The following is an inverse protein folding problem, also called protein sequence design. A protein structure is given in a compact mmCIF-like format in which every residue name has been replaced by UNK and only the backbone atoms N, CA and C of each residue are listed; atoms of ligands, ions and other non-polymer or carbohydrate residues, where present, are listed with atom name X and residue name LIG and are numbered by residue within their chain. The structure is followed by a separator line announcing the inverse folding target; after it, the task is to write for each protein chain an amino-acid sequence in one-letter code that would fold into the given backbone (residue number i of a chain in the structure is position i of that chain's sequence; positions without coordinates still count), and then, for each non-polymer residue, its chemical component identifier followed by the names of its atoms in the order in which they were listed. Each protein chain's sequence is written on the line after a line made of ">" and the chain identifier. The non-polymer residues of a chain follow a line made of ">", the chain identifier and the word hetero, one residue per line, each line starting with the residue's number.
data_IF_067046150022
#
_entry.id   IF_067046150022
#
_cell.length_a   1.000
_cell.length_b   1.000
_cell.length_c   1.000
_cell.angle_alpha   90.00
_cell.angle_beta   90.00
_cell.angle_gamma   90.00
#
_symmetry.space_group_name_H-M   'P 1'
#
loop_
_entity.id
_entity.type
_entity.pdbx_description
1 polymer ?
#
# COMPACT_ATOMS: atom_id res chain seq x y z
N UNK A 1 43.48 72.93 -19.25
CA UNK A 1 41.83 73.09 -19.46
C UNK A 1 41.00 72.08 -20.50
N UNK A 2 40.34 71.54 -19.67
CA UNK A 2 39.02 70.91 -19.38
C UNK A 2 39.82 69.08 -20.87
N UNK A 3 39.85 68.00 -20.85
CA UNK A 3 38.68 66.87 -20.76
C UNK A 3 38.96 65.64 -22.10
N UNK A 4 39.42 64.49 -21.84
CA UNK A 4 39.52 63.77 -22.46
C UNK A 4 38.16 62.76 -22.52
N UNK A 5 37.78 62.48 -23.87
CA UNK A 5 36.56 61.18 -24.68
C UNK A 5 37.25 60.78 -25.69
N UNK A 6 36.89 59.14 -25.62
CA UNK A 6 36.55 58.45 -26.66
C UNK A 6 38.46 57.18 -26.56
N UNK A 7 38.26 56.15 -26.33
CA UNK A 7 38.33 54.58 -27.10
C UNK A 7 38.01 53.71 -26.01
N UNK A 8 37.47 54.02 -24.86
CA UNK A 8 37.02 52.78 -23.91
C UNK A 8 35.68 51.77 -24.59
N UNK A 9 35.39 52.17 -25.38
CA UNK A 9 34.19 51.20 -26.19
C UNK A 9 34.72 49.58 -26.92
N UNK A 10 35.56 49.73 -27.86
CA UNK A 10 35.74 48.47 -28.33
C UNK A 10 36.10 47.16 -27.56
N UNK A 11 36.97 47.09 -26.24
CA UNK A 11 37.08 46.50 -25.38
C UNK A 11 36.32 46.07 -24.45
N UNK A 12 35.34 46.48 -24.40
CA UNK A 12 34.62 46.63 -23.40
C UNK A 12 33.35 45.36 -23.64
N UNK A 13 32.94 45.94 -24.98
CA UNK A 13 31.92 44.99 -25.80
C UNK A 13 32.48 43.87 -25.72
N UNK A 14 33.94 43.24 -26.79
CA UNK A 14 34.71 41.95 -26.66
C UNK A 14 34.53 41.14 -25.24
N UNK A 15 35.12 41.80 -24.41
CA UNK A 15 34.80 41.45 -23.20
C UNK A 15 33.59 40.48 -23.08
N UNK A 16 32.42 41.64 -22.98
CA UNK A 16 31.24 41.39 -22.60
C UNK A 16 30.19 40.01 -23.25
N UNK A 17 30.90 40.14 -24.59
CA UNK A 17 30.84 39.01 -25.41
C UNK A 17 31.10 37.86 -25.21
N UNK A 18 32.06 37.57 -24.39
CA UNK A 18 32.92 36.19 -24.17
C UNK A 18 32.92 36.32 -22.51
N UNK A 19 31.69 37.00 -21.79
CA UNK A 19 31.78 36.94 -20.38
C UNK A 19 29.94 35.99 -20.87
N UNK A 20 29.49 36.81 -21.35
CA UNK A 20 27.87 36.13 -22.05
C UNK A 20 28.36 34.95 -22.11
N UNK A 21 29.07 34.58 -23.51
CA UNK A 21 29.23 33.38 -23.97
C UNK A 21 29.46 32.00 -22.79
N UNK A 22 30.43 32.34 -22.34
CA UNK A 22 30.81 31.87 -20.86
C UNK A 22 29.56 31.40 -20.17
N UNK A 23 29.14 32.58 -19.60
CA UNK A 23 27.46 32.15 -18.85
C UNK A 23 26.72 31.29 -19.65
N UNK A 24 26.33 31.49 -21.10
CA UNK A 24 25.37 30.42 -21.82
C UNK A 24 26.16 28.69 -21.67
N UNK A 25 27.48 28.85 -21.36
CA UNK A 25 28.14 27.48 -21.33
C UNK A 25 27.74 26.62 -19.95
N UNK A 26 27.16 27.44 -18.63
CA UNK A 26 27.21 27.12 -17.56
C UNK A 26 25.16 26.44 -17.43
N UNK A 27 24.82 26.12 -19.12
CA UNK A 27 23.97 24.81 -18.81
C UNK A 27 24.34 24.18 -19.03
N UNK A 28 23.62 23.03 -17.85
CA UNK A 28 22.56 21.95 -18.09
C UNK A 28 22.83 21.81 -16.25
N UNK A 29 21.89 21.93 -15.25
CA UNK A 29 21.07 21.04 -14.86
C UNK A 29 20.09 22.03 -14.89
N UNK A 30 18.45 21.00 -15.52
CA UNK A 30 17.15 21.78 -15.10
C UNK A 30 17.00 21.10 -13.53
N UNK A 31 17.00 21.83 -12.74
CA UNK A 31 16.36 21.51 -11.47
C UNK A 31 14.65 21.86 -11.56
N UNK A 32 14.06 21.16 -12.51
CA UNK A 32 12.66 21.16 -11.80
C UNK A 32 12.75 20.63 -10.86
N UNK A 33 12.72 21.41 -9.75
CA UNK A 33 11.97 21.01 -9.10
C UNK A 33 10.71 20.66 -9.02
N UNK A 34 10.30 19.58 -9.21
CA UNK A 34 9.01 19.48 -9.09
C UNK A 34 9.03 19.06 -7.71
N UNK A 35 8.29 19.54 -6.82
CA UNK A 35 7.78 20.07 -5.64
C UNK A 35 7.39 18.48 -5.51
N UNK A 36 7.97 17.46 -5.20
CA UNK A 36 7.66 15.69 -4.75
C UNK A 36 6.84 16.75 -3.76
N UNK A 37 5.55 16.86 -3.90
CA UNK A 37 4.78 16.94 -3.02
C UNK A 37 4.87 15.34 -1.93
N UNK A 38 5.30 16.05 -0.41
CA UNK A 38 5.59 15.02 0.80
C UNK A 38 4.30 13.75 0.49
N UNK A 39 4.50 13.14 -0.53
CA UNK A 39 3.24 11.97 -0.01
C UNK A 39 3.83 10.94 1.18
N UNK A 40 2.90 12.14 2.40
CA UNK A 40 2.96 11.74 3.81
C UNK A 40 2.15 10.20 3.63
N UNK A 41 2.75 9.34 4.00
CA UNK A 41 2.09 7.73 4.11
C UNK A 41 0.64 7.82 5.13
N UNK A 42 0.50 9.19 6.03
CA UNK A 42 -1.01 9.40 6.36
C UNK A 42 -2.05 9.27 4.76
N UNK A 43 -2.03 9.56 3.97
CA UNK A 43 -3.08 10.14 2.79
C UNK A 43 -3.22 8.92 2.07
N UNK A 44 -2.54 7.56 2.25
CA UNK A 44 -2.91 6.63 1.64
C UNK A 44 -4.20 5.81 2.03
N UNK A 45 -4.11 6.07 3.51
CA UNK A 45 -4.63 5.13 4.20
C UNK A 45 -6.17 6.41 5.16
N UNK A 46 -5.61 7.55 5.17
CA UNK A 46 -6.86 8.34 5.82
C UNK A 46 -7.78 9.09 4.89
N UNK A 47 -8.52 8.35 3.79
CA UNK A 47 -9.98 8.26 3.22
C UNK A 47 -10.65 6.85 3.56
N UNK A 48 -10.61 6.22 4.54
CA UNK A 48 -11.43 5.28 4.68
C UNK A 48 -12.70 5.70 5.90
N UNK A 49 -13.72 6.21 5.15
CA UNK A 49 -14.67 7.09 5.82
C UNK A 49 -15.77 5.72 6.79
N UNK A 50 -15.59 6.04 7.49
CA UNK A 50 -16.74 4.97 8.76
C UNK A 50 -16.30 5.87 9.94
N UNK A 51 -17.56 6.65 10.49
CA UNK A 51 -17.16 7.41 11.95
C UNK A 51 -18.73 7.05 12.30
N UNK A 52 -19.20 6.24 13.08
CA UNK A 52 -20.21 5.65 14.08
C UNK A 52 -19.94 6.84 15.16
N UNK A 53 -21.07 7.64 15.54
CA UNK A 53 -21.29 8.28 16.59
C UNK A 53 -22.13 7.31 17.44
N UNK A 54 -21.86 7.49 19.10
CA UNK A 54 -21.60 6.99 20.17
C UNK A 54 -22.96 6.24 20.41
N UNK A 55 -22.70 5.50 21.26
CA UNK A 55 -23.54 5.65 22.31
C UNK A 55 -22.93 5.10 23.90
N UNK A 56 -22.95 6.17 25.07
CA UNK A 56 -22.90 5.82 26.11
C UNK A 56 -23.64 4.89 27.06
N UNK A 57 -22.98 3.51 27.60
CA UNK A 57 -23.28 3.32 28.84
C UNK A 57 -22.29 2.52 29.72
N UNK A 58 -22.50 1.91 30.91
CA UNK A 58 -21.15 2.13 31.77
C UNK A 58 -20.03 1.56 32.04
N UNK A 59 -19.06 1.77 32.68
CA UNK A 59 -18.03 1.05 33.20
C UNK A 59 -18.18 -0.32 33.74
N UNK A 60 -18.37 -1.36 33.85
CA UNK A 60 -17.54 -2.35 33.65
C UNK A 60 -16.13 -2.38 33.73
N UNK A 61 -15.23 -3.22 35.11
CA UNK A 61 -13.76 -3.58 35.31
C UNK A 61 -13.29 -3.30 33.82
N UNK A 62 -12.14 -2.51 33.41
CA UNK A 62 -12.04 -2.85 32.17
C UNK A 62 -10.98 -4.16 32.05
N UNK A 63 -11.60 -5.00 30.90
CA UNK A 63 -10.68 -5.92 31.12
C UNK A 63 -9.70 -5.32 29.77
N UNK A 64 -8.07 -5.61 30.15
CA UNK A 64 -7.64 -5.17 29.47
C UNK A 64 -7.15 -6.53 28.08
N UNK A 65 -6.67 -6.50 26.98
CA UNK A 65 -6.74 -7.61 25.73
C UNK A 65 -5.10 -7.04 25.64
N UNK A 66 -4.37 -8.47 25.54
CA UNK A 66 -3.05 -8.40 24.88
C UNK A 66 -2.82 -8.61 23.46
N UNK A 67 -2.74 -7.88 22.65
CA UNK A 67 -3.04 -8.63 21.48
C UNK A 67 -1.38 -8.69 20.36
N UNK A 68 -0.98 -9.52 19.48
CA UNK A 68 0.44 -9.65 19.33
C UNK A 68 0.27 -8.92 17.55
N UNK A 69 0.76 -8.24 17.12
CA UNK A 69 0.70 -7.68 15.78
C UNK A 69 2.32 -8.42 15.59
N UNK A 70 1.21 -9.95 14.27
CA UNK A 70 2.30 -10.46 13.47
C UNK A 70 1.44 -10.82 12.37
N UNK A 71 2.34 -11.68 11.48
CA UNK A 71 1.57 -12.02 10.02
C UNK A 71 1.14 -13.10 10.45
N UNK A 72 1.63 -14.04 11.09
CA UNK A 72 1.23 -15.17 12.20
C UNK A 72 -0.22 -14.87 12.85
N UNK A 73 -0.21 -13.95 13.14
CA UNK A 73 -1.51 -13.53 14.35
C UNK A 73 -2.76 -13.53 13.24
N UNK A 74 -2.39 -13.00 11.92
CA UNK A 74 -3.46 -12.17 11.16
C UNK A 74 -3.76 -13.68 10.93
N UNK A 75 -3.05 -14.40 10.35
CA UNK A 75 -2.90 -15.54 9.51
C UNK A 75 -3.58 -16.72 10.17
N UNK A 76 -3.68 -16.90 11.70
CA UNK A 76 -4.38 -17.08 12.59
C UNK A 76 -6.01 -16.85 12.85
N UNK A 77 -6.02 -15.58 12.67
CA UNK A 77 -7.96 -15.00 12.37
C UNK A 77 -8.04 -15.23 11.34
N UNK A 78 -7.05 -15.07 9.96
CA UNK A 78 -7.97 -15.41 8.47
C UNK A 78 -8.68 -17.35 8.79
N UNK A 79 -8.09 -17.98 9.43
CA UNK A 79 -8.25 -18.91 9.72
C UNK A 79 -9.64 -19.32 10.18
N UNK A 80 -9.44 -18.96 11.44
CA UNK A 80 -10.60 -18.60 12.95
C UNK A 80 -12.44 -18.19 12.52
N UNK A 81 -11.81 -16.57 11.87
CA UNK A 81 -12.65 -15.28 11.91
C UNK A 81 -13.17 -15.18 10.60
N UNK A 82 -12.18 -15.62 9.20
CA UNK A 82 -12.22 -15.13 8.05
C UNK A 82 -13.28 -15.89 7.39
N UNK A 83 -14.31 -14.78 6.22
CA UNK A 83 -15.43 -15.02 5.68
C UNK A 83 -15.32 -16.71 4.51
N UNK A 84 -14.06 -16.59 4.15
CA UNK A 84 -14.06 -16.80 3.12
C UNK A 84 -12.94 -18.43 3.21
N UNK A 85 -12.92 -19.50 2.63
CA UNK A 85 -11.62 -20.50 2.64
C UNK A 85 -10.90 -20.16 1.21
N UNK A 86 -9.59 -20.05 1.73
CA UNK A 86 -8.44 -18.94 1.02
C UNK A 86 -7.80 -20.10 -0.30
N UNK A 87 -8.44 -21.75 -0.18
CA UNK A 87 -7.73 -22.19 -1.23
C UNK A 87 -8.70 -22.73 -2.04
N UNK A 88 -9.68 -21.95 -1.94
CA UNK A 88 -10.91 -22.44 -2.49
C UNK A 88 -11.43 -21.45 -3.66
N UNK A 89 -10.96 -20.09 -3.24
CA UNK A 89 -11.55 -18.74 -3.65
C UNK A 89 -9.84 -18.10 -4.27
N UNK A 90 -10.72 -16.97 -5.06
CA UNK A 90 -9.79 -16.00 -5.62
C UNK A 90 -9.64 -14.46 -5.07
N UNK A 91 -8.20 -14.35 -5.13
CA UNK A 91 -7.17 -13.39 -4.14
C UNK A 91 -7.37 -11.87 -5.13
N UNK A 92 -7.96 -10.81 -4.78
CA UNK A 92 -8.37 -9.86 -5.50
C UNK A 92 -7.82 -8.47 -5.09
N UNK A 93 -6.69 -8.17 -5.35
CA UNK A 93 -5.82 -6.91 -5.40
C UNK A 93 -5.85 -5.68 -5.73
N UNK A 94 -5.80 -4.22 -5.27
CA UNK A 94 -6.30 -3.06 -6.36
C UNK A 94 -5.06 -2.06 -5.46
N UNK A 95 -4.98 -1.27 -6.68
CA UNK A 95 -3.83 -0.19 -6.30
C UNK A 95 -4.24 1.29 -7.25
N UNK A 96 -4.59 2.33 -6.79
CA UNK A 96 -4.98 3.58 -7.49
C UNK A 96 -6.52 3.52 -8.19
N UNK A 97 -7.35 2.63 -7.24
CA UNK A 97 -9.08 2.74 -7.89
C UNK A 97 -9.59 3.72 -6.77
N UNK A 98 -9.42 4.28 -5.83
CA UNK A 98 -9.49 4.76 -4.75
C UNK A 98 -10.69 3.80 -3.30
N UNK A 99 -9.85 3.13 -2.95
CA UNK A 99 -9.89 2.98 -1.27
C UNK A 99 -11.29 1.59 -1.71
N UNK A 100 -12.48 1.86 -1.15
CA UNK A 100 -13.26 1.03 -1.42
C UNK A 100 -13.91 0.93 -2.37
N UNK A 101 -13.98 1.82 -3.31
CA UNK A 101 -14.24 2.22 -5.12
C UNK A 101 -13.46 0.68 -5.31
N UNK A 102 -12.00 0.44 -5.30
CA UNK A 102 -11.32 -0.16 -5.48
C UNK A 102 -11.50 -1.86 -5.57
N UNK A 103 -12.03 -1.87 -4.14
CA UNK A 103 -12.28 -3.29 -3.66
C UNK A 103 -13.99 -3.60 -5.14
N UNK A 104 -14.71 -2.61 -4.53
CA UNK A 104 -15.78 -2.91 -5.39
C UNK A 104 -16.14 -2.81 -7.05
N UNK A 105 -14.72 -2.47 -7.57
CA UNK A 105 -14.81 -2.60 -8.48
C UNK A 105 -14.00 -3.73 -9.17
N UNK A 106 -12.90 -4.34 -8.59
CA UNK A 106 -12.47 -5.56 -8.57
C UNK A 106 -13.08 -6.92 -8.18
N UNK A 107 -14.41 -6.60 -7.32
CA UNK A 107 -15.14 -7.93 -7.23
C UNK A 107 -16.07 -7.89 -8.25
N UNK A 108 -16.87 -6.30 -8.66
CA UNK A 108 -18.01 -6.55 -10.06
C UNK A 108 -17.05 -6.91 -11.26
N UNK A 109 -15.77 -6.36 -11.67
CA UNK A 109 -14.86 -7.24 -12.73
C UNK A 109 -15.39 -8.72 -12.89
N UNK A 110 -14.44 -9.50 -11.13
CA UNK A 110 -14.30 -10.47 -10.92
C UNK A 110 -15.59 -11.73 -11.22
N UNK A 111 -16.52 -10.79 -10.90
CA UNK A 111 -18.16 -11.57 -10.97
C UNK A 111 -18.67 -11.66 -12.13
N UNK A 112 -18.26 -10.77 -13.07
CA UNK A 112 -18.44 -10.88 -14.63
C UNK A 112 -17.46 -11.36 -15.60
N UNK A 113 -16.65 -11.72 -14.79
CA UNK A 113 -15.30 -12.12 -16.21
C UNK A 113 -13.98 -12.99 -15.52
N UNK A 114 -14.65 -13.50 -14.64
CA UNK A 114 -14.17 -14.56 -13.91
C UNK A 114 -14.27 -16.29 -15.23
N UNK A 115 -13.37 -16.77 -15.13
CA UNK A 115 -13.20 -17.86 -16.16
C UNK A 115 -14.39 -19.03 -15.86
N UNK A 116 -14.79 -20.01 -17.21
CA UNK A 116 -15.68 -20.82 -16.35
C UNK A 116 -14.91 -21.45 -15.36
N UNK A 117 -14.10 -22.26 -15.14
CA UNK A 117 -13.27 -22.82 -14.16
C UNK A 117 -13.16 -22.89 -12.85
N UNK A 118 -13.59 -20.98 -12.68
CA UNK A 118 -13.57 -20.27 -11.58
C UNK A 118 -15.10 -20.16 -10.90
N UNK A 119 -16.25 -20.58 -11.77
CA UNK A 119 -17.35 -19.79 -11.73
C UNK A 119 -17.77 -20.34 -10.66
N UNK A 120 -17.52 -20.77 -8.91
CA UNK A 120 -17.97 -21.04 -8.18
C UNK A 120 -17.03 -20.23 -7.27
N UNK A 121 -16.43 -19.83 -7.76
CA UNK A 121 -14.92 -19.36 -6.38
C UNK A 121 -15.41 -17.38 -6.52
N UNK A 122 -15.41 -17.10 -4.76
CA UNK A 122 -15.76 -15.78 -4.55
C UNK A 122 -13.85 -14.75 -4.78
N UNK A 123 -14.28 -13.47 -4.96
CA UNK A 123 -13.16 -12.65 -5.00
C UNK A 123 -13.11 -12.19 -3.22
N UNK A 124 -12.08 -12.53 -2.92
CA UNK A 124 -11.66 -11.92 -1.83
C UNK A 124 -11.01 -10.84 -2.03
N UNK A 125 -11.18 -10.08 -0.96
CA UNK A 125 -10.46 -8.41 -1.28
C UNK A 125 -9.92 -8.22 0.36
N UNK A 126 -9.44 -7.04 0.64
CA UNK A 126 -9.38 -7.11 1.96
C UNK A 126 -10.17 -6.77 3.07
N UNK A 127 -11.64 -5.53 2.32
CA UNK A 127 -12.75 -5.40 3.37
C UNK A 127 -13.44 -6.73 3.25
N UNK A 128 -13.12 -7.92 2.77
CA UNK A 128 -14.36 -8.84 2.99
C UNK A 128 -13.41 -10.46 3.54
N UNK A 129 -12.00 -9.77 4.08
CA UNK A 129 -11.45 -11.08 4.17
C UNK A 129 -11.92 -11.67 5.84
N UNK A 130 -11.68 -10.83 6.65
CA UNK A 130 -12.14 -10.83 8.16
C UNK A 130 -13.48 -10.53 8.41
N UNK A 131 -14.17 -11.02 9.54
CA UNK A 131 -15.79 -10.79 10.28
C UNK A 131 -15.06 -9.18 10.61
N UNK A 132 -16.49 -8.39 10.28
CA UNK A 132 -16.45 -7.03 10.44
C UNK A 132 -15.85 -6.76 11.82
N UNK A 133 -16.89 -7.23 12.56
CA UNK A 133 -16.77 -7.38 14.29
C UNK A 133 -15.31 -7.20 14.32
N UNK A 134 -14.31 -8.45 13.86
CA UNK A 134 -13.32 -8.46 14.28
C UNK A 134 -12.45 -7.69 13.61
N UNK A 135 -12.38 -6.99 12.30
CA UNK A 135 -11.69 -6.11 11.79
C UNK A 135 -12.33 -4.53 12.61
N UNK A 136 -13.02 -3.90 12.64
CA UNK A 136 -13.78 -3.16 13.09
C UNK A 136 -13.27 -2.90 14.54
N UNK A 137 -13.45 -4.04 15.72
CA UNK A 137 -12.46 -3.94 16.89
C UNK A 137 -11.44 -3.87 16.66
N UNK A 138 -10.55 -4.13 15.94
CA UNK A 138 -8.91 -4.20 16.09
C UNK A 138 -9.19 -3.04 15.58
N UNK A 139 -9.35 -2.32 14.74
CA UNK A 139 -9.17 -1.07 14.12
C UNK A 139 -9.28 0.06 14.96
N UNK A 140 -10.59 0.00 15.69
CA UNK A 140 -10.89 1.08 16.93
C UNK A 140 -10.45 1.03 18.09
N UNK A 141 -9.85 -0.74 18.37
CA UNK A 141 -8.46 -0.97 19.90
C UNK A 141 -7.10 0.02 19.46
N UNK A 142 -6.61 0.29 18.38
CA UNK A 142 -5.48 0.83 17.72
C UNK A 142 -5.75 2.59 17.34
N UNK A 143 -7.43 3.51 17.51
CA UNK A 143 -7.17 4.33 17.04
C UNK A 143 -6.09 5.41 17.63
N UNK A 144 -5.11 6.08 17.39
CA UNK A 144 -4.37 6.99 17.71
C UNK A 144 -3.01 6.33 18.54
N UNK A 145 -3.12 5.14 18.11
CA UNK A 145 -1.60 4.29 18.67
C UNK A 145 -0.94 4.36 17.75
N UNK A 146 0.52 4.52 18.46
CA UNK A 146 1.66 4.65 17.51
C UNK A 146 2.30 2.75 17.56
N UNK A 147 3.28 2.26 16.68
CA UNK A 147 3.85 1.23 16.78
C UNK A 147 4.56 1.92 15.54
N UNK A 148 6.57 0.94 16.09
CA UNK A 148 7.33 0.64 14.99
C UNK A 148 6.85 0.25 13.26
N UNK A 149 7.21 1.36 12.28
CA UNK A 149 6.87 0.70 10.76
C UNK A 149 7.55 -0.68 10.93
N UNK A 150 6.88 -1.95 10.51
CA UNK A 150 7.78 -2.61 9.98
C UNK A 150 8.63 -2.87 8.70
N UNK A 151 8.51 -2.00 7.94
CA UNK A 151 9.14 -1.73 6.84
C UNK A 151 10.63 -0.84 6.96
N UNK A 152 10.45 0.16 8.42
CA UNK A 152 11.49 1.03 9.16
C UNK A 152 11.75 0.81 10.60
N UNK A 153 11.86 -0.03 11.21
CA UNK A 153 11.40 0.31 12.74
C UNK A 153 12.59 0.86 13.33
N UNK A 154 12.85 2.08 12.43
CA UNK A 154 13.45 3.41 13.19
C UNK A 154 12.25 4.38 13.52
N UNK A 155 11.52 4.34 12.72
CA UNK A 155 10.19 4.83 12.79
C UNK A 155 8.87 4.48 13.52
N UNK A 156 8.47 5.17 13.36
CA UNK A 156 7.12 4.86 13.86
C UNK A 156 5.66 5.34 13.44
N UNK A 157 5.11 4.94 12.53
CA UNK A 157 3.84 4.72 12.44
C UNK A 157 2.29 4.71 13.16
N UNK A 158 1.29 4.70 12.55
CA UNK A 158 -0.08 4.84 12.96
C UNK A 158 -0.20 3.48 13.46
N UNK A 159 -1.18 2.64 14.51
CA UNK A 159 -0.57 1.13 14.75
C UNK A 159 -1.84 0.72 13.49
N UNK A 160 -2.70 1.27 13.36
CA UNK A 160 -3.80 0.99 12.09
C UNK A 160 -3.24 0.92 10.95
N UNK A 161 -2.18 1.72 10.40
CA UNK A 161 -1.16 1.62 9.05
C UNK A 161 -0.48 -0.17 9.01
N UNK A 162 0.10 0.07 10.42
CA UNK A 162 0.90 -1.39 10.77
C UNK A 162 -0.25 -2.31 10.41
N UNK A 163 -1.43 -2.58 11.33
CA UNK A 163 -2.03 -3.70 11.06
C UNK A 163 -2.45 -3.94 9.86
N UNK A 164 -2.58 -2.83 8.74
CA UNK A 164 -3.16 -2.80 7.47
C UNK A 164 -2.05 -3.56 6.64
N UNK A 165 -1.02 -3.02 6.89
CA UNK A 165 -0.35 -3.56 6.24
C UNK A 165 0.16 -5.03 6.40
N UNK A 166 0.26 -5.46 7.49
CA UNK A 166 0.16 -7.08 7.99
C UNK A 166 -1.12 -8.17 7.62
N UNK A 167 -2.17 -7.60 7.53
CA UNK A 167 -3.14 -7.78 6.96
C UNK A 167 -3.30 -7.92 5.30
N UNK A 168 -2.78 -6.94 4.80
CA UNK A 168 -2.18 -7.42 3.23
C UNK A 168 -1.12 -8.47 2.86
N UNK A 169 -0.10 -7.94 3.25
CA UNK A 169 0.96 -9.49 3.55
C UNK A 169 0.06 -10.82 3.98
N UNK A 170 -0.79 -10.89 4.94
CA UNK A 170 -1.18 -12.33 5.39
C UNK A 170 -2.50 -12.36 4.63
N UNK A 171 -3.00 -12.19 3.98
CA UNK A 171 -3.54 -11.94 2.44
C UNK A 171 -2.60 -12.62 1.76
N UNK A 172 -1.66 -11.81 0.82
CA UNK A 172 -0.90 -12.32 0.01
C UNK A 172 -0.44 -13.65 0.18
N UNK A 173 0.14 -14.01 1.61
CA UNK A 173 0.93 -15.32 2.08
C UNK A 173 -0.12 -16.40 2.17
N UNK A 174 -1.72 -16.09 2.10
CA UNK A 174 -2.99 -17.07 2.49
C UNK A 174 -3.34 -17.41 0.97
N UNK A 175 -3.17 -16.47 -0.16
CA UNK A 175 -3.71 -16.86 -1.60
C UNK A 175 -2.85 -18.25 -2.12
N UNK A 176 -3.40 -18.46 -3.69
CA UNK A 176 -3.50 -19.71 -4.27
C UNK A 176 -4.04 -19.78 -5.61
N UNK A 177 -3.41 -20.28 -6.48
CA UNK A 177 -3.98 -20.17 -7.58
C UNK A 177 -3.54 -19.02 -8.87
N UNK A 178 -4.19 -18.56 -9.54
CA UNK A 178 -4.37 -17.08 -10.18
C UNK A 178 -4.69 -16.00 -9.47
N UNK A 179 -3.87 -15.16 -8.77
CA UNK A 179 -3.94 -14.12 -8.05
C UNK A 179 -4.48 -12.64 -9.35
N UNK A 180 -5.17 -11.79 -8.96
CA UNK A 180 -5.75 -10.98 -10.11
C UNK A 180 -5.38 -9.19 -8.86
N UNK A 181 -5.05 -8.31 -10.05
CA UNK A 181 -4.36 -7.19 -9.67
C UNK A 181 -4.76 -6.33 -10.28
N UNK A 182 -5.40 -5.12 -9.57
CA UNK A 182 -6.51 -4.25 -10.17
C UNK A 182 -5.90 -3.04 -10.08
N UNK A 183 -5.81 -2.29 -11.09
CA UNK A 183 -4.66 -0.77 -11.13
C UNK A 183 -4.95 -0.35 -13.07
N UNK A 184 -5.33 1.07 -13.13
CA UNK A 184 -5.62 1.55 -14.10
C UNK A 184 -4.03 1.08 -15.09
N UNK A 185 -4.88 1.16 -16.62
CA UNK A 185 -2.90 0.72 -17.40
C UNK A 185 -1.71 1.17 -16.97
N UNK A 186 -2.12 2.49 -17.09
CA UNK A 186 -0.86 3.50 -16.58
C UNK A 186 -0.43 3.36 -15.42
N UNK A 187 -0.47 2.48 -14.52
CA UNK A 187 0.28 2.04 -13.39
C UNK A 187 0.63 0.75 -13.57
N UNK A 188 1.61 0.52 -13.68
CA UNK A 188 2.67 -1.01 -13.82
C UNK A 188 2.86 -1.47 -12.86
N UNK A 189 2.09 -0.54 -11.49
CA UNK A 189 2.08 -1.12 -9.88
C UNK A 189 3.50 -1.57 -9.87
N UNK A 190 5.05 -1.27 -10.48
CA UNK A 190 6.25 -1.29 -9.99
C UNK A 190 6.92 0.20 -10.09
N UNK A 191 5.94 1.48 -10.01
CA UNK A 191 6.15 2.52 -9.57
C UNK A 191 6.85 2.82 -8.24
N UNK A 192 7.92 3.19 -7.88
CA UNK A 192 8.91 3.31 -6.60
C UNK A 192 8.46 4.28 -5.21
N UNK A 193 6.98 4.25 -5.64
CA UNK A 193 6.04 4.35 -4.70
C UNK A 193 6.24 3.63 -3.72
N UNK A 194 6.25 4.11 -2.27
CA UNK A 194 6.02 2.85 -1.32
C UNK A 194 4.78 2.66 -0.83
N UNK A 195 4.07 2.11 -1.43
CA UNK A 195 3.02 1.68 -1.40
C UNK A 195 2.50 0.22 -0.54
N UNK A 196 1.32 0.02 -0.34
CA UNK A 196 1.38 -1.21 0.69
C UNK A 196 1.60 -2.21 -0.43
N UNK A 197 1.07 -2.19 -1.92
CA UNK A 197 1.19 -3.27 -3.14
C UNK A 197 2.67 -3.83 -3.32
N UNK A 198 3.80 -2.34 -3.48
CA UNK A 198 5.21 -2.87 -3.67
C UNK A 198 5.61 -3.03 -2.18
N UNK A 199 5.11 -2.96 -1.01
CA UNK A 199 6.26 -3.54 0.12
C UNK A 199 5.89 -4.32 0.73
N UNK A 200 4.04 -4.66 1.10
CA UNK A 200 3.94 -5.92 1.16
C UNK A 200 2.86 -7.01 0.51
N UNK A 201 2.42 -6.21 -0.54
CA UNK A 201 1.37 -7.92 -1.33
C UNK A 201 2.07 -8.13 -2.39
N UNK A 202 2.97 -7.63 -3.63
CA UNK A 202 3.74 -8.19 -4.03
C UNK A 202 4.82 -8.94 -4.08
N UNK A 203 6.08 -8.36 -3.04
CA UNK A 203 6.62 -9.14 -2.38
C UNK A 203 6.23 -10.69 -1.99
N UNK A 204 4.94 -10.27 -1.08
CA UNK A 204 4.40 -11.69 -0.20
C UNK A 204 4.06 -12.89 -1.32
N UNK A 205 3.30 -11.87 -2.45
CA UNK A 205 2.85 -13.02 -3.37
C UNK A 205 4.01 -13.74 -4.18
N UNK A 206 4.86 -13.22 -4.55
CA UNK A 206 5.88 -13.89 -5.59
C UNK A 206 6.69 -14.92 -4.91
N UNK A 207 6.80 -14.54 -3.53
CA UNK A 207 7.18 -15.58 -2.99
C UNK A 207 6.45 -16.75 -2.21
N UNK A 208 4.58 -16.85 -1.94
CA UNK A 208 3.89 -17.44 -1.88
C UNK A 208 3.99 -18.90 -2.88
N UNK A 209 4.36 -19.85 -2.60
CA UNK A 209 4.16 -21.28 -3.18
C UNK A 209 3.48 -21.79 -4.09
N UNK A 210 2.16 -21.30 -3.09
CA UNK A 210 0.85 -21.84 -3.61
C UNK A 210 0.43 -20.73 -4.71
N UNK A 211 0.74 -19.42 -4.83
CA UNK A 211 0.45 -18.98 -6.04
C UNK A 211 0.81 -18.98 -7.53
N UNK A 212 0.21 -19.20 -8.86
CA UNK A 212 0.69 -19.55 -10.26
C UNK A 212 1.13 -18.64 -10.70
N UNK A 213 0.39 -17.90 -10.78
CA UNK A 213 0.52 -16.64 -11.65
C UNK A 213 -0.11 -14.96 -10.98
N UNK A 214 0.32 -13.98 -11.16
CA UNK A 214 -0.16 -12.86 -11.10
C UNK A 214 -0.77 -12.15 -11.82
N UNK A 215 -2.09 -11.54 -12.60
CA UNK A 215 -2.80 -11.08 -13.71
C UNK A 215 -2.92 -9.87 -13.42
N UNK A 216 -2.71 -8.69 -13.79
CA UNK A 216 -2.91 -7.53 -13.69
C UNK A 216 -4.32 -7.32 -14.56
N UNK A 217 -4.95 -6.18 -13.96
CA UNK A 217 -6.32 -6.03 -14.48
C UNK A 217 -6.61 -4.65 -14.79
N UNK A 218 -6.55 -3.88 -15.69
CA UNK A 218 -7.53 -2.59 -16.07
C UNK A 218 -9.06 -2.90 -15.92
N UNK A 219 -9.98 -2.42 -14.56
CA UNK A 219 -11.02 -2.80 -14.43
C UNK A 219 -11.95 -1.88 -15.66
N UNK A 220 -11.43 -0.84 -15.86
CA UNK A 220 -12.42 0.16 -16.96
C UNK A 220 -12.05 -0.26 -18.47
N UNK A 221 -11.02 -0.44 -19.32
CA UNK A 221 -11.04 -1.34 -20.22
C UNK A 221 -11.01 -2.89 -20.47
N UNK A 222 -10.96 -3.26 -19.26
CA UNK A 222 -10.58 -4.89 -19.02
C UNK A 222 -9.38 -5.62 -19.81
N UNK A 223 -8.93 -4.54 -19.70
CA UNK A 223 -7.35 -5.43 -20.82
C UNK A 223 -6.76 -6.17 -19.27
N UNK A 224 -6.07 -7.26 -19.41
CA UNK A 224 -5.04 -8.57 -18.63
C UNK A 224 -4.01 -8.54 -19.12
N UNK A 225 -2.94 -8.55 -18.39
CA UNK A 225 -1.33 -8.55 -18.50
C UNK A 225 -1.16 -9.26 -17.72
N UNK A 226 -0.11 -10.68 -17.70
CA UNK A 226 0.42 -11.20 -16.48
C UNK A 226 2.02 -10.80 -16.51
N UNK A 227 1.67 -10.27 -15.09
CA UNK A 227 3.19 -9.39 -14.87
C UNK A 227 4.14 -10.26 -13.65
N UNK A 228 3.98 -11.75 -13.57
CA UNK A 228 4.27 -12.41 -12.80
C UNK A 228 4.09 -14.00 -13.23
N UNK A 229 5.13 -14.84 -12.84
CA UNK A 229 4.57 -16.51 -12.94
C UNK A 229 5.10 -17.01 -12.06
N UNK A 230 4.65 -18.18 -11.83
CA UNK A 230 5.58 -19.09 -11.15
C UNK A 230 6.94 -19.42 -11.44
N UNK A 231 8.27 -19.52 -11.41
CA UNK A 231 9.40 -19.57 -11.71
C UNK A 231 10.15 -18.16 -12.17
N UNK A 232 9.80 -17.12 -11.96
CA UNK A 232 10.05 -15.90 -11.86
C UNK A 232 10.63 -15.68 -11.10
N UNK A 233 11.79 -14.81 -10.56
CA UNK A 233 12.48 -14.09 -9.60
C UNK A 233 11.33 -13.48 -8.98
N UNK A 234 11.73 -13.83 -7.05
CA UNK A 234 10.27 -12.73 -6.43
C UNK A 234 10.66 -11.19 -6.42
N UNK A 235 9.95 -11.23 -6.27
CA UNK A 235 9.89 -9.26 -6.31
C UNK A 235 9.87 -8.62 -4.91
N UNK A 236 11.40 -7.64 -4.95
CA UNK A 236 12.04 -6.52 -4.18
C UNK A 236 12.42 -7.27 -3.21
N UNK A 237 12.70 -6.74 -1.77
CA UNK A 237 12.71 -7.06 -0.40
C UNK A 237 12.22 -8.43 -0.11
N UNK A 238 12.39 -9.03 1.23
CA UNK A 238 11.44 -9.63 1.75
C UNK A 238 10.48 -8.83 2.53
N UNK A 239 8.85 -9.41 1.80
CA UNK A 239 7.68 -8.53 3.13
C UNK A 239 8.41 -7.78 4.53
N UNK A 240 7.98 -7.07 4.99
CA UNK A 240 8.32 -6.49 6.21
C UNK A 240 7.88 -7.31 7.04
N UNK A 241 6.41 -7.85 7.42
CA UNK A 241 5.88 -8.80 8.13
C UNK A 241 6.60 -10.03 8.51
N UNK A 242 7.29 -10.48 7.82
CA UNK A 242 8.30 -11.40 7.82
C UNK A 242 9.32 -11.44 9.36
N UNK A 243 9.04 -11.99 10.31
CA UNK A 243 9.74 -11.66 11.51
C UNK A 243 9.39 -10.85 12.64
N UNK A 244 8.47 -9.82 11.88
CA UNK A 244 7.54 -8.71 13.16
C UNK A 244 7.28 -9.32 13.88
N UNK A 245 7.10 -9.03 15.33
CA UNK A 245 6.41 -8.89 16.52
C UNK A 245 6.19 -7.66 16.99
N UNK A 246 4.44 -7.45 17.23
CA UNK A 246 5.05 -6.03 18.38
C UNK A 246 3.68 -6.73 19.39
N UNK A 247 4.01 -6.91 20.92
CA UNK A 247 2.89 -6.79 21.73
C UNK A 247 2.31 -5.57 22.18
N UNK A 248 0.88 -5.56 22.69
CA UNK A 248 0.39 -4.35 22.95
C UNK A 248 -0.91 -4.65 23.60
N UNK A 249 -0.82 -4.44 24.99
CA UNK A 249 -1.86 -4.50 26.08
C UNK A 249 -2.54 -2.70 25.49
N UNK A 250 -4.45 -3.15 25.30
CA UNK A 250 -4.83 -2.52 25.09
C UNK A 250 -6.31 -2.45 26.55
N UNK A 251 -6.09 -0.69 26.83
CA UNK A 251 -7.00 -0.32 27.80
C UNK A 251 -8.57 -0.49 27.88
N UNK A 252 -9.01 -1.01 26.95
CA UNK A 252 -10.61 -1.28 26.81
C UNK A 252 -10.78 -3.25 26.06
N UNK A 253 -11.33 -4.11 26.49
CA UNK A 253 -11.35 -5.34 26.06
C UNK A 253 -12.45 -5.14 24.64
N UNK A 254 -11.96 -4.73 23.78
CA UNK A 254 -12.74 -4.38 22.52
C UNK A 254 -11.98 -5.45 21.74
N UNK A 255 -11.02 -6.23 21.43
CA UNK A 255 -11.09 -7.33 20.80
C UNK A 255 -11.79 -8.61 21.50
N UNK A 256 -12.26 -9.21 20.03
CA UNK A 256 -12.60 -10.62 20.30
C UNK A 256 -11.46 -11.20 20.46
N UNK A 257 -11.80 -12.23 21.69
CA UNK A 257 -10.90 -13.62 21.74
C UNK A 257 -10.86 -14.09 20.60
N UNK A 258 -9.82 -14.47 19.83
CA UNK A 258 -10.08 -15.37 18.41
C UNK A 258 -10.66 -16.56 19.37
N UNK A 259 -11.82 -16.88 19.30
CA UNK A 259 -12.64 -17.91 19.36
C UNK A 259 -11.48 -19.13 19.91
#
# INVERSE_FOLDING_TARGET
>A
MRITTHRSTSLLTLALATLLFLLQLTHALPVITTDLIPVHPENALARRGCIPSKPSKPASPARTTTFTYSVDNIKDAINKVGRFDMDTNTCLFYLGLGGATGQTKAQTWWTRNRPASAANQMGIVWGNLLADSYANAVWNANDGQMLPDPANPRQEIGAGLVWGGLVSQALAESCSGTVYFFTPESNDGTDPVTNVWNVYEHPALTRNAKVQQIIKVDPATSSQVVIWTKGDAPYGPVPPGTGYSQVKTLATALYPVLP
#
